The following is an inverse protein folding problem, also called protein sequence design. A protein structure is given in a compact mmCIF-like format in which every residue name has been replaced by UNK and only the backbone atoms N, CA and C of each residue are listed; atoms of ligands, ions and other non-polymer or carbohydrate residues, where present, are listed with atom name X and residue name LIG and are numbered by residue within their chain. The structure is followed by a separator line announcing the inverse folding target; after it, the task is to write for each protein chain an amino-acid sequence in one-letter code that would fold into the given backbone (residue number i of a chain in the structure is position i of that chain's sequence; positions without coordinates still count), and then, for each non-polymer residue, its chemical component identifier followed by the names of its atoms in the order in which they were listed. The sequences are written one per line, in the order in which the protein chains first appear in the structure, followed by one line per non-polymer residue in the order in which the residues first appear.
data_IF_262308020962
#
_entry.id   IF_262308020962
#
_cell.length_a   1.000
_cell.length_b   1.000
_cell.length_c   1.000
_cell.angle_alpha   90.00
_cell.angle_beta   90.00
_cell.angle_gamma   90.00
#
_symmetry.space_group_name_H-M   'P 1'
#
loop_
_entity.id
_entity.type
_entity.pdbx_description
1 polymer ?
#
# COMPACT_ATOMS: atom_id res chain seq x y z
N UNK A 1 23.06 4.87 20.83
CA UNK A 1 24.52 3.88 20.72
C UNK A 1 24.20 2.74 21.53
N UNK A 2 23.31 3.37 22.42
CA UNK A 2 23.57 1.77 23.43
C UNK A 2 22.65 0.12 22.53
N UNK A 3 21.78 0.70 21.85
CA UNK A 3 21.12 -0.55 20.53
C UNK A 3 21.89 -1.00 19.75
N UNK A 4 23.10 -0.28 19.00
CA UNK A 4 24.25 -0.70 18.30
C UNK A 4 24.86 -1.70 19.00
N UNK A 5 25.20 -1.09 20.20
CA UNK A 5 26.35 -1.89 21.24
C UNK A 5 25.65 -3.42 21.42
N UNK A 6 24.25 -3.65 21.50
CA UNK A 6 23.80 -4.44 21.81
C UNK A 6 23.76 -5.71 20.85
N UNK A 7 23.65 -5.01 19.54
CA UNK A 7 23.20 -5.42 18.58
C UNK A 7 25.02 -6.39 17.96
N UNK A 8 25.83 -5.40 18.19
CA UNK A 8 27.07 -6.16 18.33
C UNK A 8 27.76 -7.01 19.18
N UNK A 9 26.98 -6.85 20.11
CA UNK A 9 27.55 -8.10 21.03
C UNK A 9 26.75 -9.41 20.65
N UNK A 10 25.62 -9.39 20.21
CA UNK A 10 24.81 -10.40 19.43
C UNK A 10 25.09 -11.03 17.97
N UNK A 11 26.39 -10.23 17.65
CA UNK A 11 27.32 -10.37 16.70
C UNK A 11 26.86 -10.17 14.90
N UNK A 12 25.84 -9.01 15.05
CA UNK A 12 25.26 -8.22 14.21
C UNK A 12 26.09 -6.88 13.70
N UNK A 13 26.20 -7.12 12.98
CA UNK A 13 27.38 -5.57 12.21
C UNK A 13 26.35 -4.24 12.08
N UNK A 14 26.10 -3.05 12.08
CA UNK A 14 25.45 -1.51 12.12
C UNK A 14 24.64 -1.49 10.81
N UNK A 15 25.70 -2.47 9.85
CA UNK A 15 24.92 -3.02 8.28
C UNK A 15 23.89 -3.60 8.31
N UNK A 16 24.32 -4.19 9.10
CA UNK A 16 22.98 -5.68 9.20
C UNK A 16 21.87 -4.84 10.06
N UNK A 17 21.89 -4.06 11.03
CA UNK A 17 20.69 -3.74 12.17
C UNK A 17 19.83 -2.83 11.10
N UNK A 18 20.81 -2.06 10.13
CA UNK A 18 20.15 -1.30 9.34
C UNK A 18 19.21 -1.79 8.33
N UNK A 19 19.53 -2.95 7.38
CA UNK A 19 19.53 -3.96 7.21
C UNK A 19 17.99 -4.43 7.79
N UNK A 20 18.34 -4.84 8.66
CA UNK A 20 16.95 -5.80 9.29
C UNK A 20 15.83 -4.53 9.54
N UNK A 21 16.16 -2.97 10.24
CA UNK A 21 15.14 -1.91 10.14
C UNK A 21 14.06 -1.49 9.02
N UNK A 22 15.33 -2.01 7.86
CA UNK A 22 14.62 -1.49 6.69
C UNK A 22 13.68 -2.17 6.55
N UNK A 23 14.27 -3.83 6.62
CA UNK A 23 13.11 -4.95 6.59
C UNK A 23 11.34 -4.33 6.96
N UNK A 24 11.45 -4.30 8.09
CA UNK A 24 10.24 -4.27 9.19
C UNK A 24 9.86 -2.80 8.73
N UNK A 25 10.11 -1.36 8.55
CA UNK A 25 10.03 -0.31 7.55
C UNK A 25 8.87 -0.68 6.37
N UNK A 26 10.03 -1.84 5.60
CA UNK A 26 9.73 -1.77 3.86
C UNK A 26 7.92 -2.81 4.19
N UNK A 27 7.77 -3.44 5.08
CA UNK A 27 6.69 -4.23 5.66
C UNK A 27 5.60 -3.29 5.92
N UNK A 28 5.96 -2.38 6.78
CA UNK A 28 4.84 -1.57 6.90
C UNK A 28 4.34 -0.75 6.17
N UNK A 29 5.58 0.01 5.19
CA UNK A 29 5.20 0.90 4.14
C UNK A 29 4.24 0.42 3.38
N UNK A 30 4.69 -0.81 2.74
CA UNK A 30 3.33 -1.61 1.34
C UNK A 30 2.05 -1.65 2.37
N UNK A 31 2.38 -2.53 3.48
CA UNK A 31 1.43 -3.09 4.31
C UNK A 31 -0.13 -1.86 4.69
N UNK A 32 0.37 -1.00 5.29
CA UNK A 32 -0.44 0.08 5.60
C UNK A 32 -0.62 1.13 4.19
N UNK A 33 0.12 1.10 3.51
CA UNK A 33 -0.39 1.69 2.10
C UNK A 33 -1.74 0.85 1.40
N UNK A 34 -1.68 -0.30 1.81
CA UNK A 34 -2.33 -1.02 0.79
C UNK A 34 -3.98 -0.91 1.47
N UNK A 35 -3.77 -0.58 3.04
CA UNK A 35 -5.08 -0.85 3.85
C UNK A 35 -6.01 0.43 2.68
N UNK A 36 -5.64 1.39 2.50
CA UNK A 36 -6.32 2.37 1.84
C UNK A 36 -7.30 2.49 0.74
N UNK A 37 -6.25 1.82 -0.40
CA UNK A 37 -7.03 1.48 -1.17
C UNK A 37 -7.92 0.12 -1.45
N UNK A 38 -7.58 -0.58 -0.55
CA UNK A 38 -8.42 -1.75 -0.30
C UNK A 38 -9.83 -1.76 -0.06
N UNK A 39 -9.74 -0.89 1.04
CA UNK A 39 -10.86 -0.11 1.62
C UNK A 39 -11.98 0.78 0.27
N UNK A 40 -10.70 1.76 -0.20
CA UNK A 40 -11.35 2.74 -0.95
C UNK A 40 -12.16 1.91 -2.01
N UNK A 41 -11.17 1.48 -3.25
CA UNK A 41 -11.76 0.49 -3.90
C UNK A 41 -13.14 -0.32 -3.68
N UNK A 42 -13.26 -1.07 -2.45
CA UNK A 42 -14.34 -1.85 -2.30
C UNK A 42 -15.16 -0.87 -1.99
N UNK A 43 -15.18 0.24 -1.49
CA UNK A 43 -16.45 1.35 -1.12
C UNK A 43 -16.77 1.89 -2.34
N UNK A 44 -16.04 2.17 -3.69
CA UNK A 44 -15.98 2.80 -4.93
C UNK A 44 -16.80 1.86 -5.65
N UNK A 45 -16.45 0.39 -5.75
CA UNK A 45 -17.24 -0.80 -6.17
C UNK A 45 -18.36 -1.30 -5.83
N UNK A 46 -18.88 -0.72 -4.79
CA UNK A 46 -20.08 -1.63 -3.79
C UNK A 46 -20.93 -0.30 -4.35
N UNK A 47 -20.56 1.25 -4.02
CA UNK A 47 -21.52 1.93 -4.28
C UNK A 47 -21.68 2.29 -5.76
N UNK A 48 -20.96 1.86 -6.93
CA UNK A 48 -20.97 1.43 -8.08
C UNK A 48 -22.22 0.39 -8.66
N UNK A 49 -22.57 -0.48 -8.07
CA UNK A 49 -22.96 -1.51 -7.85
C UNK A 49 -24.22 -1.04 -7.43
N UNK A 50 -24.61 -0.68 -6.24
CA UNK A 50 -25.88 0.32 -6.24
C UNK A 50 -26.39 1.01 -7.19
N UNK A 51 -25.65 2.03 -7.14
CA UNK A 51 -26.10 3.02 -8.53
C UNK A 51 -26.18 2.24 -10.02
N UNK A 52 -25.88 1.38 -10.49
CA UNK A 52 -26.07 0.69 -11.40
C UNK A 52 -27.37 -0.47 -11.20
N UNK A 53 -27.73 -0.76 -10.15
CA UNK A 53 -29.12 -1.32 -9.64
C UNK A 53 -30.27 -0.12 -9.95
N UNK A 54 -29.85 1.16 -9.45
CA UNK A 54 -30.81 1.87 -9.62
C UNK A 54 -31.23 2.56 -10.76
N UNK A 55 -30.10 2.61 -11.46
CA UNK A 55 -30.24 3.71 -12.49
C UNK A 55 -29.07 2.70 -13.80
N UNK A 56 -29.83 1.45 -14.24
CA UNK A 56 -29.59 1.01 -15.30
C UNK A 56 -29.09 1.73 -16.58
N UNK A 57 -29.38 2.71 -16.74
CA UNK A 57 -29.58 3.83 -18.02
C UNK A 57 -27.69 4.44 -17.89
N UNK A 58 -27.59 4.32 -16.89
CA UNK A 58 -26.63 5.41 -16.45
C UNK A 58 -25.40 4.21 -16.03
N UNK A 59 -25.64 2.72 -16.35
CA UNK A 59 -24.39 2.27 -16.17
C UNK A 59 -23.05 2.13 -17.10
N UNK A 60 -23.15 2.61 -18.24
CA UNK A 60 -22.00 2.90 -18.70
C UNK A 60 -21.21 4.28 -17.94
N UNK A 61 -22.14 4.95 -17.85
CA UNK A 61 -21.12 6.25 -17.12
C UNK A 61 -20.73 6.01 -16.07
N UNK A 62 -21.30 4.83 -15.09
CA UNK A 62 -20.84 4.42 -13.35
C UNK A 62 -19.30 3.73 -13.70
N UNK A 63 -19.49 2.64 -14.26
CA UNK A 63 -18.86 2.22 -14.95
C UNK A 63 -17.33 2.32 -14.99
N UNK A 64 -17.50 3.24 -15.75
CA UNK A 64 -16.28 3.86 -16.58
C UNK A 64 -15.99 4.91 -15.02
N UNK A 65 -16.63 5.16 -14.65
CA UNK A 65 -16.18 6.21 -13.78
C UNK A 65 -15.48 5.55 -12.44
N UNK A 66 -16.16 4.17 -12.46
CA UNK A 66 -16.31 3.38 -11.33
C UNK A 66 -14.44 3.02 -11.52
N UNK A 67 -13.99 2.90 -12.66
CA UNK A 67 -12.68 2.39 -13.22
C UNK A 67 -11.44 3.63 -12.91
N UNK A 68 -11.93 4.87 -13.45
CA UNK A 68 -10.99 5.73 -12.73
C UNK A 68 -10.94 5.86 -11.40
N UNK A 69 -12.01 5.86 -10.76
CA UNK A 69 -11.72 5.58 -9.13
C UNK A 69 -10.28 4.66 -8.45
N UNK A 70 -10.78 3.80 -9.28
CA UNK A 70 -10.13 2.28 -9.34
C UNK A 70 -8.93 2.52 -9.42
N UNK A 71 -8.38 3.06 -10.60
CA UNK A 71 -6.81 3.77 -10.99
C UNK A 71 -6.58 4.29 -10.11
N UNK A 72 -7.04 5.46 -9.86
CA UNK A 72 -5.96 6.43 -9.21
C UNK A 72 -5.87 6.20 -7.47
N UNK A 73 -7.11 5.61 -7.04
CA UNK A 73 -7.01 4.97 -5.61
C UNK A 73 -5.88 3.42 -5.54
N UNK A 74 -5.42 2.82 -6.65
CA UNK A 74 -4.40 1.76 -6.80
C UNK A 74 -3.45 2.43 -6.84
N UNK A 75 -3.25 3.49 -7.76
CA UNK A 75 -1.85 4.28 -7.65
C UNK A 75 -1.10 4.77 -6.55
N UNK A 76 -1.64 5.13 -5.65
CA UNK A 76 -1.49 4.90 -3.45
C UNK A 76 -0.50 4.01 -3.38
N UNK A 77 -1.34 2.70 -3.86
CA UNK A 77 -0.72 1.17 -3.21
C UNK A 77 0.34 1.18 -4.22
N UNK A 78 0.65 1.41 -5.43
CA UNK A 78 2.11 1.62 -5.71
C UNK A 78 2.93 2.15 -5.93
N UNK A 79 2.83 3.64 -5.03
CA UNK A 79 3.90 4.62 -4.66
C UNK A 79 4.21 3.99 -3.47
N UNK A 80 2.99 3.21 -2.77
CA UNK A 80 3.69 2.57 -1.52
C UNK A 80 4.74 1.18 -1.58
N UNK A 81 4.17 0.67 -2.91
CA UNK A 81 5.17 -0.48 -3.47
C UNK A 81 6.56 -0.23 -3.95
N UNK A 82 6.65 1.38 -4.50
CA UNK A 82 8.22 1.89 -4.58
C UNK A 82 8.58 2.21 -3.44
N UNK A 83 7.99 2.87 -2.27
CA UNK A 83 8.57 2.75 -1.46
C UNK A 83 9.36 1.48 -0.22
N UNK A 84 8.53 0.96 -0.78
CA UNK A 84 9.18 -1.32 0.05
C UNK A 84 10.21 -1.52 -0.86
N UNK A 85 10.22 -1.13 -2.32
CA UNK A 85 11.49 -1.39 -3.22
C UNK A 85 12.59 -0.61 -2.32
N UNK A 86 12.38 0.29 -2.47
CA UNK A 86 13.52 1.49 -2.03
C UNK A 86 14.23 0.92 -0.93
N UNK A 87 13.05 1.13 0.47
CA UNK A 87 13.73 0.26 1.63
C UNK A 87 14.60 -0.73 1.96
N UNK A 88 14.10 -1.84 0.48
CA UNK A 88 14.11 -3.55 0.86
C UNK A 88 15.32 -3.40 0.13
N UNK A 89 15.61 -2.62 -0.97
CA UNK A 89 16.74 -3.23 -1.99
C UNK A 89 18.03 -1.76 -2.12
N UNK A 90 17.51 -0.62 -1.48
CA UNK A 90 18.82 0.50 -1.59
C UNK A 90 19.08 0.53 -0.43
#
# INVERSE_FOLDING_TARGET
MEAVAILAQAGLSATDAKKANAAIGAGFAYGLAAIGPGIGIGYVVGKAIEAMARQPEAAGLVRTTMFLGIAFTEALALIGFVVFILLKFA
#
